data_IF_716044264924
#
_entry.id   IF_716044264924
#
_cell.length_a   1.000
_cell.length_b   1.000
_cell.length_c   1.000
_cell.angle_alpha   90.00
_cell.angle_beta   90.00
_cell.angle_gamma   90.00
#
_symmetry.space_group_name_H-M   'P 1'
#
loop_
_entity.id
_entity.type
_entity.pdbx_description
1 polymer ?
#
# COMPACT_ATOMS: atom_id res chain seq x y z
N UNK A 1 -11.83 9.42 6.23
CA UNK A 1 -12.57 8.59 7.38
C UNK A 1 -13.20 7.74 6.62
N UNK A 2 -12.72 6.44 6.76
CA UNK A 2 -12.91 5.36 6.72
C UNK A 2 -14.40 4.37 7.44
N UNK A 3 -15.29 3.59 6.35
CA UNK A 3 -15.82 3.19 7.36
C UNK A 3 -16.04 2.16 8.46
N UNK A 4 -16.52 1.93 9.87
CA UNK A 4 -16.11 1.01 10.33
C UNK A 4 -16.68 -0.51 10.64
N UNK A 5 -17.45 -0.95 9.02
CA UNK A 5 -17.77 -2.56 8.45
C UNK A 5 -18.48 -3.02 9.87
N UNK A 6 -19.38 -2.15 10.76
CA UNK A 6 -19.91 -2.84 11.65
C UNK A 6 -21.05 -4.26 11.69
N UNK A 7 -21.87 -3.87 10.40
CA UNK A 7 -22.71 -5.22 9.87
C UNK A 7 -21.75 -6.33 9.44
N UNK A 8 -20.14 -6.03 9.08
CA UNK A 8 -19.63 -7.47 8.93
C UNK A 8 -18.78 -7.71 9.67
N UNK A 9 -18.21 -7.14 10.69
CA UNK A 9 -17.19 -6.92 11.90
C UNK A 9 -17.75 -7.76 12.61
N UNK A 10 -19.54 -7.36 13.05
CA UNK A 10 -20.05 -7.99 14.01
C UNK A 10 -20.13 -9.52 13.72
N UNK A 11 -20.05 -9.96 12.77
CA UNK A 11 -20.36 -11.35 12.63
C UNK A 11 -19.32 -12.09 12.07
N UNK A 12 -17.78 -11.46 12.30
CA UNK A 12 -16.42 -12.42 12.11
C UNK A 12 -16.10 -11.95 13.51
N UNK A 13 -15.30 -13.06 14.29
CA UNK A 13 -14.63 -13.01 15.66
C UNK A 13 -13.46 -12.66 15.82
N UNK A 14 -12.87 -12.66 14.58
CA UNK A 14 -11.52 -12.80 13.87
C UNK A 14 -10.95 -11.17 13.49
N UNK A 15 -10.06 -10.29 14.54
CA UNK A 15 -9.56 -9.06 13.86
C UNK A 15 -9.27 -9.29 12.54
N UNK A 16 -9.17 -8.70 11.27
CA UNK A 16 -8.35 -8.17 10.20
C UNK A 16 -7.59 -8.04 10.83
N UNK A 17 -6.73 -8.97 9.89
CA UNK A 17 -4.68 -9.39 9.33
C UNK A 17 -4.64 -8.49 8.31
N UNK A 18 -4.82 -7.62 7.58
CA UNK A 18 -4.68 -6.07 7.15
C UNK A 18 -6.15 -5.29 6.15
N UNK A 19 -5.29 -4.49 5.97
CA UNK A 19 -6.57 -3.54 5.24
C UNK A 19 -5.94 -3.17 4.20
N UNK A 20 -7.32 -2.88 3.01
CA UNK A 20 -6.80 -2.49 1.82
C UNK A 20 -6.58 -0.42 2.15
N UNK A 21 -6.36 0.16 0.87
CA UNK A 21 -6.40 1.24 0.57
C UNK A 21 -7.40 1.93 0.92
N UNK A 22 -8.49 1.48 0.99
CA UNK A 22 -10.10 2.40 1.23
C UNK A 22 -10.23 2.20 2.56
N UNK A 23 -9.30 0.94 3.40
CA UNK A 23 -9.45 1.15 5.04
C UNK A 23 -10.85 -0.68 5.08
N UNK A 24 -10.81 -0.87 4.24
CA UNK A 24 -11.88 -2.21 4.31
C UNK A 24 -10.77 -3.80 4.72
N UNK A 25 -11.54 -4.04 5.72
CA UNK A 25 -10.61 -5.19 6.90
C UNK A 25 -11.07 -6.53 5.74
N UNK A 26 -9.74 -6.94 5.62
CA UNK A 26 -9.45 -8.39 5.06
C UNK A 26 -8.69 -9.29 6.17
N UNK A 27 -9.05 -10.93 5.44
CA UNK A 27 -8.63 -12.20 7.05
C UNK A 27 -8.14 -12.86 6.19
N UNK A 28 -7.08 -13.05 6.97
CA UNK A 28 -6.08 -14.20 6.30
C UNK A 28 -4.67 -13.55 5.81
N UNK A 29 -3.61 -14.47 5.53
CA UNK A 29 -2.47 -14.30 5.73
C UNK A 29 -2.43 -13.23 3.64
N UNK A 30 -1.55 -11.86 3.98
CA UNK A 30 -1.59 -10.96 2.91
C UNK A 30 -0.80 -11.91 1.80
N UNK A 31 -1.00 -11.74 0.92
CA UNK A 31 -0.79 -12.25 -0.97
C UNK A 31 -0.69 -10.86 -1.91
N UNK A 32 0.11 -10.51 -2.56
CA UNK A 32 0.15 -9.60 -3.85
C UNK A 32 -1.10 -10.34 -5.10
N UNK A 33 -1.74 -11.54 -4.83
CA UNK A 33 -3.08 -11.85 -5.53
C UNK A 33 -4.27 -11.58 -5.02
N UNK A 34 -4.22 -11.05 -3.67
CA UNK A 34 -5.17 -11.03 -3.12
C UNK A 34 -5.28 -9.76 -2.86
N UNK A 35 -5.06 -8.82 -3.32
CA UNK A 35 -5.28 -7.46 -3.44
C UNK A 35 -6.50 -6.85 -4.63
N UNK A 36 -7.38 -6.04 -4.04
CA UNK A 36 -8.59 -5.36 -4.45
C UNK A 36 -8.36 -4.97 -6.43
N UNK A 37 -6.82 -4.44 -6.30
CA UNK A 37 -6.86 -3.80 -7.74
C UNK A 37 -5.94 -5.00 -8.54
N UNK A 38 -6.74 -5.57 -9.35
CA UNK A 38 -6.01 -6.33 -10.10
C UNK A 38 -4.93 -6.19 -10.81
N UNK A 39 -5.13 -4.61 -11.03
CA UNK A 39 -4.02 -3.94 -12.19
C UNK A 39 -2.83 -3.58 -12.05
N UNK A 40 -2.86 -3.98 -10.47
CA UNK A 40 -1.42 -3.72 -9.73
C UNK A 40 -0.50 -4.19 -10.43
N UNK A 41 0.71 -3.41 -10.73
CA UNK A 41 2.33 -4.17 -10.92
C UNK A 41 3.25 -3.96 -10.04
N UNK A 42 2.73 -3.40 -8.82
CA UNK A 42 3.66 -2.87 -7.41
C UNK A 42 2.83 -2.90 -6.61
N UNK A 43 2.78 -3.39 -4.96
CA UNK A 43 2.52 -3.04 -3.59
C UNK A 43 3.50 -3.28 -2.61
N UNK A 44 2.85 -2.41 -1.42
CA UNK A 44 3.85 -2.94 -0.11
C UNK A 44 2.62 -3.19 1.20
N UNK A 45 2.79 -4.25 1.83
CA UNK A 45 2.59 -4.51 2.63
C UNK A 45 2.95 -3.19 3.96
N UNK A 46 2.59 -2.35 4.72
CA UNK A 46 2.79 -1.73 5.43
C UNK A 46 2.26 -1.48 6.80
N UNK A 47 3.34 -1.40 8.17
CA UNK A 47 2.42 -1.01 9.21
C UNK A 47 2.14 0.54 9.81
N UNK A 48 1.50 0.44 9.78
CA UNK A 48 0.63 2.65 10.40
C UNK A 48 0.41 2.23 11.68
N UNK A 49 0.88 3.06 12.05
CA UNK A 49 0.13 3.51 13.38
C UNK A 49 -0.56 4.94 13.57
N UNK A 50 -1.53 4.76 14.56
CA UNK A 50 -2.84 5.98 14.62
C UNK A 50 -1.50 6.98 15.86
N UNK A 51 -2.13 8.21 15.10
CA UNK A 51 -0.65 9.26 15.93
C UNK A 51 -1.63 9.70 17.32
N UNK A 52 -2.85 9.36 17.57
CA UNK A 52 -3.40 9.59 18.70
C UNK A 52 -3.15 8.61 19.53
N UNK A 53 -4.30 6.98 19.37
CA UNK A 53 -3.96 6.05 19.96
C UNK A 53 -2.35 5.19 19.98
N UNK A 54 -2.14 5.66 18.90
CA UNK A 54 -1.10 4.23 19.09
C UNK A 54 -1.57 2.81 18.44
N UNK A 55 -2.29 3.05 18.09
CA UNK A 55 -2.85 1.37 17.51
C UNK A 55 -2.43 0.94 16.08
N UNK A 56 -1.99 0.47 15.85
CA UNK A 56 -0.69 -0.14 14.51
C UNK A 56 -2.16 -0.88 14.14
N UNK A 57 -1.61 -1.18 12.53
CA UNK A 57 -2.50 -1.66 11.58
C UNK A 57 -1.35 -2.12 9.88
N UNK A 58 -1.79 -2.94 9.61
CA UNK A 58 -1.27 -3.71 8.71
C UNK A 58 -2.56 -3.06 7.21
N UNK A 59 -1.92 -1.84 6.60
CA UNK A 59 -2.28 -1.43 5.25
C UNK A 59 -1.36 -1.73 4.05
N UNK A 60 -2.48 -2.37 2.62
CA UNK A 60 -1.56 -2.34 1.61
C UNK A 60 -1.30 -0.85 0.73
N UNK A 61 -0.15 -0.67 0.08
CA UNK A 61 -0.59 0.15 -0.93
C UNK A 61 -0.47 -0.76 -2.22
N UNK A 62 -1.02 0.21 -3.49
CA UNK A 62 -0.89 -0.79 -4.66
C UNK A 62 -1.38 0.12 -5.65
N UNK A 63 -0.19 -0.03 -6.96
CA UNK A 63 -0.69 0.76 -8.08
C UNK A 63 0.11 0.27 -9.28
N UNK A 64 -0.79 0.55 -10.18
CA UNK A 64 -0.31 -0.14 -11.89
C UNK A 64 0.52 0.88 -12.37
N UNK A 65 0.90 0.99 -13.75
CA UNK A 65 1.37 1.90 -14.91
C UNK A 65 -0.02 2.92 -15.18
N UNK A 66 -0.88 2.26 -14.98
CA UNK A 66 -2.06 2.85 -16.04
C UNK A 66 -2.35 4.34 -14.84
N UNK A 67 -2.74 3.68 -13.54
CA UNK A 67 -3.00 4.14 -12.73
C UNK A 67 -2.09 5.98 -12.55
N UNK A 68 -0.47 5.56 -12.23
CA UNK A 68 0.52 6.33 -12.32
C UNK A 68 0.48 7.39 -13.31
N UNK A 69 0.42 6.79 -14.66
CA UNK A 69 0.07 7.53 -16.13
C UNK A 69 -1.04 8.44 -15.67
N UNK A 70 -2.02 7.96 -15.92
CA UNK A 70 -3.06 8.69 -15.22
C UNK A 70 -3.31 9.64 -14.26
N UNK A 71 -2.73 9.66 -13.34
CA UNK A 71 -2.56 10.76 -12.33
C UNK A 71 -1.50 11.70 -12.55
N UNK A 72 -0.55 11.55 -12.82
CA UNK A 72 0.36 12.05 -13.86
C UNK A 72 -0.43 13.67 -14.68
N UNK A 73 -1.27 12.65 -15.53
CA UNK A 73 -2.03 13.60 -16.73
C UNK A 73 -2.96 14.77 -15.72
N UNK A 74 -3.69 14.07 -14.71
CA UNK A 74 -4.66 14.96 -14.16
C UNK A 74 -4.17 15.69 -13.27
N UNK A 75 -2.43 15.87 -13.23
CA UNK A 75 -1.90 17.01 -11.80
C UNK A 75 -1.06 17.67 -13.03
N UNK A 76 -1.20 17.58 -14.34
CA UNK A 76 -0.67 18.50 -15.33
C UNK A 76 0.83 18.11 -15.12
N UNK A 77 1.11 17.09 -14.28
CA UNK A 77 3.00 17.02 -14.44
C UNK A 77 3.54 16.30 -15.48
N UNK A 78 4.91 16.22 -15.41
CA UNK A 78 5.95 15.48 -16.37
C UNK A 78 5.37 13.95 -16.39
N UNK A 79 4.72 13.09 -17.43
CA UNK A 79 4.55 11.81 -17.06
C UNK A 79 5.41 10.74 -16.66
N UNK A 80 6.47 11.54 -17.35
CA UNK A 80 7.98 10.29 -16.98
C UNK A 80 8.46 10.49 -15.99
N UNK A 81 7.96 11.29 -14.90
CA UNK A 81 8.94 11.76 -13.66
C UNK A 81 7.20 11.09 -12.48
N UNK A 82 6.15 11.10 -13.37
CA UNK A 82 5.38 10.07 -12.18
C UNK A 82 4.92 8.57 -12.42
N UNK A 83 5.08 8.54 -13.70
CA UNK A 83 4.75 7.07 -14.38
C UNK A 83 6.32 6.32 -13.76
N UNK A 84 7.07 7.35 -13.44
CA UNK A 84 8.57 6.45 -12.75
C UNK A 84 8.73 6.63 -11.32
N UNK A 85 7.18 7.04 -10.37
CA UNK A 85 7.59 6.91 -9.12
C UNK A 85 6.85 6.03 -8.35
N UNK A 86 7.64 4.63 -8.64
CA UNK A 86 6.83 3.41 -7.95
C UNK A 86 6.62 3.76 -6.24
N UNK A 87 6.16 2.53 -5.86
CA UNK A 87 5.58 3.05 -4.26
C UNK A 87 7.19 2.15 -3.75
N UNK A 88 8.16 1.65 -4.43
CA UNK A 88 9.35 1.70 -4.33
C UNK A 88 9.90 2.92 -3.87
N UNK A 89 9.86 4.05 -4.79
CA UNK A 89 10.72 5.33 -4.49
C UNK A 89 10.42 6.01 -3.46
N UNK A 90 8.49 5.91 -2.98
CA UNK A 90 8.02 6.32 -1.52
C UNK A 90 8.73 5.64 -0.84
N UNK A 91 8.83 4.23 -0.73
CA UNK A 91 9.30 3.59 0.22
C UNK A 91 11.46 4.35 0.72
N UNK A 92 11.85 4.81 -0.76
CA UNK A 92 13.16 4.86 -0.49
C UNK A 92 13.44 6.63 -0.04
N UNK A 93 12.45 6.75 -0.10
CA UNK A 93 12.57 8.25 0.17
C UNK A 93 11.32 8.58 1.39
N UNK A 94 10.98 7.51 2.10
CA UNK A 94 10.34 7.75 3.58
C UNK A 94 9.37 8.21 3.48
N UNK A 95 8.52 8.50 2.23
CA UNK A 95 7.59 9.33 2.25
C UNK A 95 6.08 8.39 1.66
N UNK A 96 5.77 7.15 2.93
CA UNK A 96 4.86 6.06 1.91
C UNK A 96 3.80 6.64 3.55
N UNK A 97 2.61 7.11 2.90
CA UNK A 97 1.69 7.95 3.97
C UNK A 97 0.52 7.30 3.46
N UNK A 98 -0.46 7.13 4.69
CA UNK A 98 -1.75 6.16 4.36
C UNK A 98 -2.56 6.99 4.47
N UNK A 99 -2.51 8.43 5.02
CA UNK A 99 -3.95 9.38 5.74
C UNK A 99 -3.68 8.78 6.85
N UNK A 100 -5.32 8.53 7.24
CA UNK A 100 -6.54 8.54 8.15
C UNK A 100 -6.25 6.87 8.58
N UNK A 101 -5.88 6.41 9.25
CA UNK A 101 -5.91 4.57 10.24
C UNK A 101 -7.42 4.13 9.62
N UNK A 102 -7.52 2.76 9.52
CA UNK A 102 -8.46 2.60 9.47
C UNK A 102 -9.48 2.50 10.67
N UNK A 103 -10.83 2.83 10.50
CA UNK A 103 -11.65 2.76 11.58
C UNK A 103 -12.27 1.54 12.37
N UNK A 104 -11.23 0.92 13.23
CA UNK A 104 -11.39 -0.29 13.77
C UNK A 104 -10.76 -0.50 15.12
N UNK A 105 -10.77 -0.64 15.97
CA UNK A 105 -10.60 -1.21 17.31
C UNK A 105 -9.93 0.34 17.87
N UNK A 106 -10.21 1.50 18.14
CA UNK A 106 -9.59 2.26 18.10
C UNK A 106 -10.24 2.62 19.58
N UNK A 107 -9.05 3.47 20.58
CA UNK A 107 -9.71 3.11 21.64
C UNK A 107 -10.97 4.46 22.09
N UNK A 108 -11.41 4.60 23.17
CA UNK A 108 -12.39 5.67 23.46
C UNK A 108 -12.01 6.83 23.43
N UNK A 109 -12.67 7.78 22.42
CA UNK A 109 -11.91 8.85 22.35
C UNK A 109 -11.17 9.24 21.49
N UNK A 110 -10.63 8.35 20.66
CA UNK A 110 -9.65 8.30 19.55
C UNK A 110 -9.97 9.44 19.11
N UNK A 111 -9.33 10.37 18.21
CA UNK A 111 -9.78 10.89 17.07
C UNK A 111 -8.89 10.38 15.51
N UNK A 112 -8.50 8.93 15.82
CA UNK A 112 -8.11 8.24 14.88
C UNK A 112 -8.64 8.00 13.54
N UNK A 113 -9.99 8.32 12.91
CA UNK A 113 -10.64 7.93 12.07
C UNK A 113 -10.83 9.24 11.40
N UNK A 114 -10.15 10.79 11.62
CA UNK A 114 -10.07 11.61 11.34
C UNK A 114 -8.78 12.56 11.17
N UNK A 115 -7.58 11.61 12.09
CA UNK A 115 -6.49 11.97 12.37
C UNK A 115 -5.23 11.08 11.12
N UNK A 116 -4.25 11.45 10.90
CA UNK A 116 -3.09 11.45 10.06
C UNK A 116 -2.87 9.82 10.65
N UNK A 117 -1.78 8.91 10.27
CA UNK A 117 -1.36 7.65 10.75
C UNK A 117 0.31 8.13 10.10
N UNK A 118 0.65 7.28 11.26
CA UNK A 118 2.40 7.15 10.84
C UNK A 118 3.01 5.74 10.33
N UNK A 119 3.31 6.28 9.08
CA UNK A 119 4.16 4.39 8.52
C UNK A 119 5.42 4.17 9.41
N UNK A 120 5.22 3.02 10.10
CA UNK A 120 6.51 2.80 10.77
C UNK A 120 7.29 1.64 10.21
N UNK A 121 6.73 0.83 8.89
CA UNK A 121 7.83 0.15 8.66
C UNK A 121 6.81 -0.96 7.31
N UNK A 122 7.94 -0.95 6.50
CA UNK A 122 7.55 -1.85 5.43
C UNK A 122 7.81 -3.39 5.82
N UNK A 123 6.72 -4.30 5.67
CA UNK A 123 6.32 -5.71 5.95
C UNK A 123 6.96 -6.44 4.75
N UNK A 124 6.09 -6.40 3.78
CA UNK A 124 6.78 -6.82 2.36
C UNK A 124 6.17 -6.11 1.25
N UNK A 125 7.37 -6.05 0.25
CA UNK A 125 7.22 -5.04 -0.70
C UNK A 125 7.43 -6.06 -2.34
N UNK A 126 6.67 -5.81 -3.20
CA UNK A 126 6.39 -6.88 -4.01
C UNK A 126 6.00 -6.48 -5.51
N UNK A 127 6.72 -6.69 -6.50
CA UNK A 127 6.53 -6.02 -7.82
C UNK A 127 6.80 -7.14 -9.01
N UNK A 128 5.47 -6.72 -10.18
CA UNK A 128 6.22 -7.99 -11.59
C UNK A 128 6.71 -6.87 -12.35
N UNK A 129 6.23 -7.37 -13.82
CA UNK A 129 6.40 -6.60 -14.91
C UNK A 129 7.33 -5.82 -15.40
N UNK A 130 8.78 -7.16 -14.57
CA UNK A 130 10.26 -5.97 -14.43
C UNK A 130 10.71 -6.19 -16.11
N UNK A 131 11.12 -5.02 -16.48
CA UNK A 131 11.83 -4.29 -18.23
C UNK A 131 13.05 -5.63 -18.40
N UNK A 132 13.44 -6.48 -17.77
CA UNK A 132 14.36 -7.80 -18.00
C UNK A 132 13.49 -8.79 -19.03
N UNK A 133 11.84 -8.02 -18.78
CA UNK A 133 11.13 -9.74 -19.76
C UNK A 133 10.81 -8.52 -20.56
N UNK A 134 11.19 -7.81 -21.33
CA UNK A 134 10.41 -6.56 -22.25
C UNK A 134 11.73 -6.26 -23.06
N UNK A 135 11.17 -6.70 -24.82
CA UNK A 135 12.73 -6.34 -25.18
C UNK A 135 12.47 -4.60 -25.98
N UNK A 136 13.77 -3.98 -26.65
CA UNK A 136 13.54 -2.54 -27.18
C UNK A 136 12.10 -2.37 -27.83
N UNK A 137 11.68 -2.79 -28.44
CA UNK A 137 10.00 -2.59 -28.83
C UNK A 137 8.45 -2.50 -27.87
N UNK A 138 9.10 -2.97 -26.50
CA UNK A 138 8.47 -3.17 -25.51
C UNK A 138 7.81 -4.11 -25.93
N UNK A 139 7.55 -5.57 -26.18
CA UNK A 139 7.48 -6.72 -26.74
C UNK A 139 7.42 -7.52 -25.59
N UNK A 140 6.74 -8.13 -24.74
CA UNK A 140 6.86 -9.06 -23.16
C UNK A 140 7.68 -10.20 -24.08
N UNK A 141 8.98 -10.73 -23.99
CA UNK A 141 9.24 -12.25 -24.29
C UNK A 141 9.20 -13.07 -23.73
N UNK A 142 9.51 -13.12 -22.18
CA UNK A 142 8.76 -14.12 -21.31
C UNK A 142 7.78 -13.52 -20.23
N UNK A 143 6.53 -14.21 -21.31
CA UNK A 143 5.06 -14.10 -20.04
C UNK A 143 5.13 -14.24 -19.26
N UNK A 144 5.68 -15.27 -18.12
CA UNK A 144 5.67 -15.74 -17.42
C UNK A 144 6.63 -15.84 -15.85
N UNK A 145 7.51 -14.95 -16.25
CA UNK A 145 8.41 -13.77 -15.53
C UNK A 145 7.63 -12.92 -15.89
N UNK A 146 7.06 -12.18 -16.64
CA UNK A 146 6.54 -10.91 -16.33
C UNK A 146 5.17 -10.49 -15.53
N UNK A 147 4.34 -12.16 -15.86
CA UNK A 147 3.03 -11.40 -14.64
C UNK A 147 3.52 -12.15 -13.42
N UNK A 148 4.56 -13.00 -13.35
CA UNK A 148 5.24 -13.23 -11.72
C UNK A 148 5.27 -11.97 -10.77
N UNK A 149 4.58 -12.01 -9.69
CA UNK A 149 5.10 -10.95 -8.73
C UNK A 149 6.35 -11.95 -7.65
N UNK A 150 7.22 -11.10 -7.96
CA UNK A 150 8.29 -10.93 -7.23
C UNK A 150 8.52 -10.05 -5.91
N UNK A 151 8.71 -11.00 -4.27
CA UNK A 151 9.19 -9.58 -3.37
C UNK A 151 10.59 -9.51 -3.61
N UNK A 152 10.93 -8.18 -3.06
CA UNK A 152 11.89 -7.32 -2.89
C UNK A 152 12.46 -7.37 -1.67
N UNK A 153 13.25 -7.76 -0.88
CA UNK A 153 13.64 -7.26 0.84
C UNK A 153 13.97 -6.38 1.31
N UNK A 154 14.98 -5.71 -0.03
CA UNK A 154 15.95 -4.53 0.09
C UNK A 154 14.43 -3.42 0.54
N UNK A 155 13.87 -3.32 0.41
CA UNK A 155 12.74 -2.17 0.58
C UNK A 155 11.68 -2.43 1.42
N UNK A 156 11.95 -4.14 2.59
CA UNK A 156 11.23 -4.31 3.74
C UNK A 156 12.09 -3.26 4.63
N UNK A 157 12.11 -1.78 4.99
CA UNK A 157 12.50 -0.86 5.88
C UNK A 157 12.22 -0.63 6.55
N UNK A 158 12.80 -0.26 8.09
CA UNK A 158 11.57 0.50 9.11
C UNK A 158 11.70 2.13 8.14
N UNK A 159 10.72 2.61 8.66
CA UNK A 159 10.31 4.16 8.48
C UNK A 159 11.14 5.04 9.19
N UNK A 160 11.83 6.05 8.59
CA UNK A 160 11.89 7.19 9.73
C UNK A 160 11.34 7.81 10.50
N UNK A 161 11.24 7.79 11.52
CA UNK A 161 10.09 8.49 12.60
C UNK A 161 10.56 9.92 12.74
N UNK A 162 9.81 10.98 12.35
CA UNK A 162 10.01 11.81 12.67
C UNK A 162 10.18 12.38 14.14
N UNK A 163 11.79 12.73 14.22
CA UNK A 163 12.04 13.03 15.48
C UNK A 163 11.68 14.03 15.89
N UNK A 164 10.66 14.56 16.83
CA UNK A 164 10.28 15.28 17.67
C UNK A 164 10.05 16.76 17.20
N UNK A 165 9.17 16.48 16.60
CA UNK A 165 8.50 18.66 16.21
C UNK A 165 8.00 19.03 17.57
#
# INVERSE_FOLDING_TARGET
MHNAYRDITSRIAVEPSWFDENGVPRYGTFSPKSLPNIYADECALVEIACQDCHRRYHVVFSSSKMERVMSAMRLQQDVADIANRPIADAIRAGAVGYGDPPNYGHAAGCAGPTMSSDAVRVIEYWSRHSAACVDSENVVTDIERYMRWTRDPALEIEMPQDADA
#
